data_IF_893162772289
#
_entry.id   IF_893162772289
#
_cell.length_a   1.000
_cell.length_b   1.000
_cell.length_c   1.000
_cell.angle_alpha   90.00
_cell.angle_beta   90.00
_cell.angle_gamma   90.00
#
_symmetry.space_group_name_H-M   'P 1'
#
loop_
_entity.id
_entity.type
_entity.pdbx_description
1 polymer ?
#
# COMPACT_ATOMS: atom_id res chain seq x y z
N UNK A 1 9.88 20.49 -1.26
CA UNK A 1 11.32 19.74 -2.15
C UNK A 1 10.61 18.40 -2.96
N UNK A 2 11.46 17.85 -4.01
CA UNK A 2 10.98 17.12 -4.53
C UNK A 2 11.26 15.67 -3.80
N UNK A 3 10.12 14.69 -3.19
CA UNK A 3 10.56 13.44 -2.51
C UNK A 3 10.15 12.29 -3.28
N UNK A 4 11.45 11.39 -4.26
CA UNK A 4 10.80 10.76 -4.94
C UNK A 4 10.40 9.38 -4.29
N UNK A 5 9.82 8.82 -4.74
CA UNK A 5 9.08 7.76 -3.84
C UNK A 5 8.14 6.21 -4.42
N UNK A 6 7.52 5.45 -3.73
CA UNK A 6 6.96 4.32 -4.29
C UNK A 6 6.38 3.66 -2.78
N UNK A 7 5.16 3.79 -3.18
CA UNK A 7 4.29 3.70 -1.92
C UNK A 7 3.23 2.48 -1.65
N UNK A 8 3.41 1.91 -2.54
CA UNK A 8 3.10 0.78 -2.62
C UNK A 8 4.07 -0.29 -3.53
N UNK A 9 4.43 -1.48 -2.35
CA UNK A 9 5.15 -2.41 -2.56
C UNK A 9 4.89 -3.86 -1.66
N UNK A 10 4.44 -4.74 -2.12
CA UNK A 10 4.63 -5.87 -1.51
C UNK A 10 5.74 -6.52 -0.70
N UNK A 11 5.40 -6.89 0.60
CA UNK A 11 6.47 -8.12 1.16
C UNK A 11 6.26 -9.43 0.77
N UNK A 12 7.32 -10.23 1.28
CA UNK A 12 7.09 -11.94 1.36
C UNK A 12 6.17 -12.47 1.93
N UNK A 13 4.90 -11.57 2.54
CA UNK A 13 3.75 -11.70 3.21
C UNK A 13 2.85 -11.88 2.46
N UNK A 14 2.75 -11.16 0.94
CA UNK A 14 1.61 -11.22 0.29
C UNK A 14 2.10 -12.23 -0.35
N UNK A 15 1.26 -13.01 -0.81
CA UNK A 15 1.18 -14.23 -1.39
C UNK A 15 1.59 -14.33 -2.66
N UNK A 16 1.11 -13.72 -3.11
CA UNK A 16 1.39 -13.20 -5.14
C UNK A 16 2.56 -12.56 -4.95
N UNK A 17 3.51 -12.42 -4.15
CA UNK A 17 5.06 -11.44 -3.98
C UNK A 17 6.00 -12.52 -4.11
N UNK A 18 6.95 -12.74 -4.61
CA UNK A 18 8.15 -13.26 -4.46
C UNK A 18 8.90 -13.51 -2.75
N UNK A 19 9.29 -14.31 -2.79
CA UNK A 19 9.84 -14.36 -1.51
C UNK A 19 11.39 -13.90 -1.07
N UNK A 20 11.54 -13.23 -2.43
CA UNK A 20 12.79 -12.55 -1.91
C UNK A 20 12.32 -10.95 -1.61
N UNK A 21 11.53 -10.60 -1.33
CA UNK A 21 10.97 -9.40 -1.06
C UNK A 21 10.99 -9.77 0.35
N UNK A 22 12.25 -9.54 0.85
CA UNK A 22 12.66 -9.57 2.31
C UNK A 22 12.43 -8.03 3.23
N UNK A 23 12.23 -7.80 3.84
CA UNK A 23 12.17 -6.23 4.41
C UNK A 23 13.97 -5.76 4.14
N UNK A 24 15.22 -6.27 4.08
CA UNK A 24 16.47 -5.60 3.56
C UNK A 24 16.43 -5.77 2.70
N UNK A 25 15.91 -6.20 1.64
CA UNK A 25 16.25 -6.28 0.06
C UNK A 25 15.35 -5.30 -0.26
N UNK A 26 14.16 -5.24 0.23
CA UNK A 26 13.26 -4.04 -0.16
C UNK A 26 13.78 -2.84 -0.29
N UNK A 27 14.54 -2.57 1.31
CA UNK A 27 15.33 -0.71 1.78
C UNK A 27 16.33 -0.75 1.19
N UNK A 28 17.09 -1.87 0.56
CA UNK A 28 18.25 -2.05 -0.41
C UNK A 28 17.93 -1.54 -1.82
N UNK A 29 16.97 -2.00 -2.04
CA UNK A 29 16.46 -2.22 -3.26
C UNK A 29 15.84 -0.15 -3.59
N UNK A 30 15.13 -0.15 -3.01
CA UNK A 30 14.78 1.20 -2.96
C UNK A 30 15.37 2.26 -2.48
N UNK A 31 16.92 1.95 -1.88
CA UNK A 31 17.90 2.87 -1.73
C UNK A 31 18.87 3.20 -2.88
N UNK A 32 19.36 1.62 -3.70
CA UNK A 32 19.89 1.56 -5.02
C UNK A 32 19.27 2.05 -5.69
N UNK A 33 17.95 2.61 -5.56
CA UNK A 33 17.11 3.37 -7.01
C UNK A 33 16.88 4.72 -6.45
N UNK A 34 17.84 4.92 -5.62
CA UNK A 34 17.94 6.44 -4.88
C UNK A 34 16.51 6.95 -4.86
N UNK A 35 15.46 6.04 -4.19
CA UNK A 35 14.18 6.52 -3.35
C UNK A 35 14.54 7.00 -2.22
N UNK A 36 13.54 8.25 -1.67
CA UNK A 36 13.53 9.08 -0.70
C UNK A 36 12.46 8.25 0.36
N UNK A 37 11.61 7.99 -0.33
CA UNK A 37 10.54 7.39 0.42
C UNK A 37 9.79 6.17 -0.12
N UNK A 38 9.81 4.63 0.97
CA UNK A 38 9.29 3.97 0.02
C UNK A 38 7.43 3.96 1.29
N UNK A 39 6.83 2.52 0.86
CA UNK A 39 5.63 2.36 1.58
C UNK A 39 5.24 0.87 1.66
N UNK A 40 5.62 -0.04 2.39
CA UNK A 40 4.95 -1.49 2.42
C UNK A 40 3.58 -1.79 2.69
N UNK A 41 2.86 -2.44 2.00
CA UNK A 41 1.30 -2.32 1.72
C UNK A 41 0.58 -3.80 1.63
N UNK A 42 1.28 -4.75 2.33
CA UNK A 42 0.52 -6.36 2.19
C UNK A 42 -0.22 -6.39 2.00
N UNK A 43 -0.78 -7.15 1.49
CA UNK A 43 -2.87 -7.54 1.52
C UNK A 43 -3.29 -7.82 2.86
N UNK A 44 -4.03 -7.16 3.70
CA UNK A 44 -4.27 -7.05 4.57
C UNK A 44 -4.15 -7.32 5.45
N UNK A 45 -2.75 -6.94 5.58
CA UNK A 45 -1.94 -7.22 6.68
C UNK A 45 -0.60 -6.55 7.01
N UNK A 46 0.10 -6.03 8.26
CA UNK A 46 0.93 -5.19 8.47
C UNK A 46 1.99 -5.81 9.42
N UNK A 47 2.47 -7.69 9.16
CA UNK A 47 3.37 -8.24 9.81
C UNK A 47 4.67 -8.22 9.75
N UNK A 48 4.97 -7.08 8.15
CA UNK A 48 6.43 -7.14 8.07
C UNK A 48 6.44 -5.68 8.11
N UNK A 49 5.68 -4.51 8.44
CA UNK A 49 5.95 -2.85 8.66
C UNK A 49 6.66 -2.47 9.50
N UNK A 50 6.88 -3.73 10.63
CA UNK A 50 7.57 -2.97 11.44
C UNK A 50 9.23 -3.32 11.36
N UNK A 51 9.48 -3.96 10.78
CA UNK A 51 10.91 -4.62 10.23
C UNK A 51 11.48 -3.96 9.29
N UNK A 52 10.43 -3.44 7.97
CA UNK A 52 10.95 -2.67 7.06
C UNK A 52 11.14 -1.56 7.31
N UNK A 53 10.26 -0.41 8.45
CA UNK A 53 10.27 0.49 9.07
C UNK A 53 11.70 0.85 9.80
N UNK A 54 12.04 -0.27 10.43
CA UNK A 54 13.45 -0.17 11.41
C UNK A 54 14.36 -0.27 10.58
N UNK A 55 14.55 -1.08 9.60
CA UNK A 55 15.33 -0.71 9.05
C UNK A 55 16.09 0.03 7.96
N UNK A 56 14.48 0.84 7.50
CA UNK A 56 14.81 1.99 6.65
C UNK A 56 15.18 3.48 7.65
N UNK A 57 14.63 3.47 8.79
CA UNK A 57 15.10 4.39 9.92
C UNK A 57 16.61 4.25 9.84
N UNK A 58 17.02 3.22 10.16
CA UNK A 58 18.61 2.75 10.30
C UNK A 58 19.27 3.09 9.14
N UNK A 59 18.97 3.08 7.62
CA UNK A 59 19.71 3.22 6.48
C UNK A 59 19.14 5.01 6.12
N UNK A 60 18.29 5.94 7.12
CA UNK A 60 18.17 7.15 6.40
C UNK A 60 16.72 7.18 5.11
N UNK A 61 16.49 5.77 4.83
CA UNK A 61 15.64 5.84 4.42
C UNK A 61 13.70 5.84 5.08
N UNK A 62 12.64 6.99 4.49
CA UNK A 62 11.84 7.07 5.42
C UNK A 62 10.87 6.03 4.62
N UNK A 63 10.08 4.88 5.35
CA UNK A 63 9.19 4.53 5.55
C UNK A 63 7.72 4.99 5.87
N UNK A 64 7.12 4.96 5.00
CA UNK A 64 5.65 5.13 5.88
C UNK A 64 4.90 3.76 5.77
N UNK A 65 4.16 3.27 7.16
CA UNK A 65 3.81 2.42 7.74
C UNK A 65 2.14 2.02 6.71
N UNK A 66 2.07 1.01 6.01
CA UNK A 66 0.74 0.89 4.96
C UNK A 66 0.78 -0.52 5.13
N UNK A 67 -0.69 -0.65 4.68
CA UNK A 67 -1.56 -1.79 4.20
C UNK A 67 -2.66 -1.94 3.31
N UNK A 68 -2.43 -2.84 1.83
CA UNK A 68 -3.43 -2.78 1.01
C UNK A 68 -4.59 -3.56 1.31
N UNK A 69 -5.78 -2.89 2.40
CA UNK A 69 -7.31 -3.60 2.14
C UNK A 69 -7.85 -4.14 0.69
N UNK A 70 -8.08 -5.25 0.82
CA UNK A 70 -9.52 -5.70 0.07
C UNK A 70 -10.38 -5.21 0.66
N UNK A 71 -11.90 -4.54 0.41
CA UNK A 71 -12.64 -3.91 0.69
C UNK A 71 -13.72 -5.45 0.45
N UNK A 72 -15.07 -4.88 1.11
CA UNK A 72 -16.03 -5.84 0.92
C UNK A 72 -16.64 -5.70 -0.32
N UNK A 73 -16.59 -4.25 -0.86
CA UNK A 73 -16.62 -4.37 -2.41
C UNK A 73 -15.66 -5.26 -3.25
N UNK A 74 -14.51 -5.82 -2.96
CA UNK A 74 -13.45 -5.98 -3.80
C UNK A 74 -12.60 -5.08 -4.42
N UNK A 75 -12.53 -4.10 -3.82
CA UNK A 75 -11.67 -2.79 -3.83
C UNK A 75 -10.46 -2.87 -3.05
N UNK A 76 -9.33 -2.67 -3.64
CA UNK A 76 -8.31 -2.08 -3.12
C UNK A 76 -7.94 -0.72 -3.09
N UNK A 77 -7.56 -0.68 -1.30
CA UNK A 77 -7.67 0.36 -0.85
C UNK A 77 -6.38 0.75 0.41
N UNK A 78 -5.13 1.70 -0.48
CA UNK A 78 -4.17 1.90 0.52
C UNK A 78 -4.51 2.43 1.94
N UNK A 79 -3.93 2.41 2.95
CA UNK A 79 -4.21 2.66 4.18
C UNK A 79 -2.48 3.06 4.90
N UNK A 80 -1.98 4.36 4.79
CA UNK A 80 -1.06 5.09 5.17
C UNK A 80 -1.61 5.49 6.63
N UNK A 81 -0.28 5.17 7.44
CA UNK A 81 -0.28 5.75 9.16
C UNK A 81 0.57 6.65 9.38
N UNK A 82 0.31 7.47 10.27
CA UNK A 82 1.29 8.41 11.33
C UNK A 82 2.08 7.57 11.94
N UNK A 83 1.62 6.98 12.38
CA UNK A 83 2.61 5.36 13.18
C UNK A 83 2.60 4.01 12.92
N UNK A 84 3.62 3.59 13.47
CA UNK A 84 3.76 1.92 12.33
C UNK A 84 2.70 1.09 13.91
N UNK A 85 2.55 1.97 15.04
CA UNK A 85 1.47 0.98 16.23
C UNK A 85 0.23 1.24 15.98
N UNK A 86 -0.43 2.30 14.96
CA UNK A 86 -2.09 2.36 14.37
C UNK A 86 -1.81 1.33 13.16
N UNK A 87 -0.66 1.33 12.71
CA UNK A 87 -1.15 0.25 11.70
C UNK A 87 -1.44 -1.00 11.72
N UNK A 88 -0.66 -1.62 12.80
CA UNK A 88 -0.15 -2.89 13.44
C UNK A 88 -1.89 -3.37 14.05
N UNK A 89 -2.47 -2.21 15.09
CA UNK A 89 -3.87 -2.29 15.37
C UNK A 89 -4.83 -2.13 14.34
N UNK A 90 -4.77 -1.59 13.41
CA UNK A 90 -5.53 -1.51 12.19
C UNK A 90 -5.75 -3.37 11.33
N UNK A 91 -4.33 -3.71 11.28
CA UNK A 91 -4.08 -4.87 10.82
C UNK A 91 -4.54 -6.08 11.13
N UNK A 92 -4.42 -5.92 12.93
CA UNK A 92 -5.11 -6.92 13.86
C UNK A 92 -6.74 -6.99 13.33
N UNK A 93 -7.29 -5.32 13.14
CA UNK A 93 -8.71 -5.01 13.25
C UNK A 93 -8.92 -5.85 12.33
N UNK A 94 -8.41 -5.61 10.66
CA UNK A 94 -8.95 -6.35 9.78
C UNK A 94 -8.48 -7.67 9.59
N UNK A 95 -8.06 -8.63 9.97
CA UNK A 95 -7.71 -9.93 10.08
C UNK A 95 -8.66 -10.66 10.99
N UNK A 96 -9.73 -9.76 12.37
CA UNK A 96 -10.31 -10.55 12.94
C UNK A 96 -11.88 -10.27 12.36
N UNK A 97 -11.58 -9.46 11.32
CA UNK A 97 -13.20 -9.11 10.66
C UNK A 97 -12.98 -9.89 9.10
N UNK A 98 -12.19 -10.60 9.06
CA UNK A 98 -11.72 -11.56 7.93
C UNK A 98 -12.51 -12.90 7.54
N UNK A 99 -12.82 -13.17 6.85
CA UNK A 99 -13.24 -14.82 6.44
C UNK A 99 -11.88 -15.31 6.62
N UNK A 100 -11.77 -16.41 7.31
CA UNK A 100 -10.47 -17.17 7.77
C UNK A 100 -10.68 -18.78 6.72
N UNK A 101 -9.93 -18.37 5.60
CA UNK A 101 -9.72 -19.32 4.89
C UNK A 101 -8.26 -20.08 4.74
N UNK A 102 -8.10 -20.92 4.85
CA UNK A 102 -6.75 -21.68 4.78
C UNK A 102 -5.82 -21.53 3.57
N UNK A 103 -4.59 -20.97 3.24
CA UNK A 103 -3.98 -20.46 2.17
C UNK A 103 -3.19 -21.90 1.64
N UNK A 104 -3.48 -22.11 0.63
CA UNK A 104 -2.95 -23.27 -0.06
C UNK A 104 -1.62 -22.61 -1.10
N UNK A 105 -0.59 -23.30 -0.75
CA UNK A 105 1.07 -22.10 -0.59
C UNK A 105 1.25 -23.03 -2.10
N UNK A 106 0.72 -23.73 -2.59
CA UNK A 106 1.19 -24.57 -3.77
C UNK A 106 0.44 -23.35 -5.08
N UNK A 107 -0.79 -22.98 -4.79
CA UNK A 107 -1.64 -22.04 -5.69
C UNK A 107 -1.15 -20.70 -5.36
N UNK A 108 -0.99 -20.14 -4.60
CA UNK A 108 -1.40 -18.67 -4.03
C UNK A 108 0.54 -18.29 -3.66
N UNK A 109 1.38 -19.31 -3.29
CA UNK A 109 2.49 -19.04 -2.50
C UNK A 109 2.66 -18.16 -1.15
N UNK A 110 4.08 -18.37 -0.61
CA UNK A 110 4.45 -18.41 0.94
C UNK A 110 3.70 -17.27 1.34
N UNK A 111 3.56 -16.70 2.44
CA UNK A 111 3.40 -15.49 3.61
C UNK A 111 3.60 -15.49 4.75
N UNK A 112 5.28 -15.29 4.69
CA UNK A 112 6.62 -15.09 5.40
C UNK A 112 6.11 -13.82 6.17
N UNK A 113 6.63 -14.19 7.47
CA UNK A 113 6.76 -13.38 8.51
C UNK A 113 8.15 -13.21 9.26
N UNK A 114 8.44 -12.35 8.42
CA UNK A 114 10.04 -11.75 8.83
C UNK A 114 10.65 -10.92 9.91
N UNK A 115 11.88 -10.67 10.40
CA UNK A 115 12.25 -9.88 11.10
C UNK A 115 13.42 -8.88 10.55
N UNK A 116 13.89 -7.97 11.33
CA UNK A 116 14.75 -6.59 10.95
C UNK A 116 16.07 -7.60 9.99
N UNK A 117 16.15 -8.45 10.47
CA UNK A 117 17.82 -9.60 9.85
C UNK A 117 17.07 -10.42 8.64
N UNK A 118 15.94 -10.35 8.61
CA UNK A 118 15.10 -11.34 7.40
C UNK A 118 15.20 -12.62 7.53
N UNK A 119 15.20 -13.13 9.20
CA UNK A 119 14.92 -14.27 9.52
C UNK A 119 13.28 -14.44 9.80
N UNK A 120 13.37 -15.75 9.25
CA UNK A 120 11.41 -16.13 9.23
C UNK A 120 11.42 -16.12 10.57
N UNK A 121 9.95 -15.64 11.11
CA UNK A 121 9.49 -15.49 12.58
C UNK A 121 8.14 -16.13 12.61
N UNK A 122 7.80 -16.52 11.39
CA UNK A 122 6.62 -16.97 11.17
C UNK A 122 5.74 -17.16 10.06
N UNK A 123 4.36 -17.20 10.12
CA UNK A 123 4.09 -17.36 8.60
C UNK A 123 2.56 -17.45 8.60
N UNK A 124 1.45 -16.43 8.00
CA UNK A 124 0.62 -16.83 8.26
C UNK A 124 -0.34 -17.92 7.57
N UNK A 125 -1.17 -18.55 8.39
CA UNK A 125 -1.86 -19.60 7.71
C UNK A 125 -3.46 -19.12 7.09
N UNK A 126 -3.48 -17.85 6.98
CA UNK A 126 -5.00 -17.81 6.63
C UNK A 126 -4.49 -16.83 5.42
N UNK A 127 -5.44 -17.16 4.11
CA UNK A 127 -4.77 -16.53 3.09
C UNK A 127 -4.72 -15.21 3.01
N UNK A 128 -4.50 -14.40 2.73
CA UNK A 128 -4.26 -13.07 2.59
C UNK A 128 -5.19 -12.32 1.37
N UNK A 129 -5.61 -12.96 0.04
CA UNK A 129 -6.17 -12.58 -0.66
C UNK A 129 -7.69 -12.89 -0.52
N UNK A 130 -8.31 -12.18 0.34
CA UNK A 130 -9.90 -12.05 0.77
C UNK A 130 -9.83 -10.88 1.27
N UNK A 131 -11.54 -10.73 0.50
CA UNK A 131 -12.04 -9.92 0.90
C UNK A 131 -12.40 -9.85 2.50
N UNK A 132 -11.86 -8.45 3.18
CA UNK A 132 -12.01 -7.70 4.16
C UNK A 132 -13.55 -7.89 4.44
N UNK A 133 -14.39 -8.00 5.48
CA UNK A 133 -16.14 -7.43 5.98
C UNK A 133 -16.20 -5.58 5.69
N UNK A 134 -15.13 -5.29 5.82
CA UNK A 134 -14.71 -3.67 5.99
C UNK A 134 -15.17 -3.41 4.30
N UNK A 135 -16.26 -2.33 4.44
CA UNK A 135 -16.94 -1.20 3.04
C UNK A 135 -15.68 -0.60 2.89
N UNK A 136 -15.44 0.10 1.80
CA UNK A 136 -14.65 1.20 1.78
C UNK A 136 -15.25 2.62 2.48
N UNK A 137 -16.33 3.10 2.63
CA UNK A 137 -16.76 4.18 3.85
C UNK A 137 -16.45 4.11 5.22
N UNK A 138 -16.25 2.11 5.70
CA UNK A 138 -16.10 1.99 6.66
C UNK A 138 -14.51 2.21 7.31
N UNK A 139 -13.60 2.14 5.82
CA UNK A 139 -12.44 2.05 6.15
C UNK A 139 -11.54 3.53 6.21
N UNK A 140 -12.43 4.37 5.23
CA UNK A 140 -12.03 6.30 5.32
C UNK A 140 -12.62 6.71 6.63
N UNK A 141 -13.66 6.02 7.27
CA UNK A 141 -14.51 6.49 8.74
C UNK A 141 -12.79 6.04 9.44
N UNK A 142 -13.06 5.06 9.31
CA UNK A 142 -11.87 4.54 10.28
C UNK A 142 -10.41 5.42 10.29
N UNK A 143 -9.82 5.64 8.98
CA UNK A 143 -8.85 5.77 9.11
C UNK A 143 -8.98 7.82 9.46
N UNK A 144 -10.09 8.18 9.49
CA UNK A 144 -9.98 9.93 9.37
C UNK A 144 -9.46 10.06 11.39
N UNK A 145 -8.23 11.03 10.77
CA UNK A 145 -7.29 11.06 11.72
C UNK A 145 -6.16 10.15 11.73
N UNK A 146 -6.33 9.09 11.30
CA UNK A 146 -4.78 8.35 11.59
C UNK A 146 -3.68 7.78 10.50
N UNK A 147 -4.27 8.54 9.52
CA UNK A 147 -3.43 8.90 8.34
C UNK A 147 -4.23 9.22 6.78
N UNK A 148 -3.62 8.69 5.92
CA UNK A 148 -3.96 8.29 4.93
C UNK A 148 -4.87 7.39 4.17
N UNK A 149 -5.81 7.89 3.35
CA UNK A 149 -6.52 6.46 2.30
C UNK A 149 -6.46 7.24 1.01
N UNK A 150 -6.16 5.52 0.18
CA UNK A 150 -5.94 6.49 -1.12
C UNK A 150 -6.41 4.68 -1.90
N UNK A 151 -7.67 4.97 -2.80
CA UNK A 151 -7.85 3.86 -3.18
C UNK A 151 -6.76 4.08 -4.74
N UNK A 152 -6.58 2.19 -4.63
CA UNK A 152 -5.28 1.97 -5.34
C UNK A 152 -5.79 1.60 -6.77
N UNK A 153 -4.56 1.57 -7.91
CA UNK A 153 -4.95 1.45 -9.13
C UNK A 153 -6.20 1.57 -9.56
N UNK A 154 -6.78 2.69 -9.50
CA UNK A 154 -8.28 2.94 -9.71
C UNK A 154 -8.81 2.42 -11.10
N UNK A 155 -7.49 2.51 -12.45
CA UNK A 155 -7.78 2.37 -13.69
C UNK A 155 -8.25 0.89 -14.06
N UNK A 156 -7.55 -0.15 -12.91
CA UNK A 156 -7.42 -1.18 -13.84
C UNK A 156 -8.60 -2.02 -13.29
N UNK A 157 -8.86 -2.99 -14.54
CA UNK A 157 -10.15 -3.80 -15.00
C UNK A 157 -10.54 -4.73 -13.78
N UNK A 158 -9.91 -4.99 -12.63
CA UNK A 158 -9.81 -5.94 -11.75
C UNK A 158 -9.86 -4.79 -10.04
N UNK A 159 -10.28 -5.30 -9.20
CA UNK A 159 -9.81 -4.79 -8.06
C UNK A 159 -9.56 -3.13 -8.09
N UNK A 160 -10.85 -2.62 -8.78
CA UNK A 160 -10.37 -1.09 -9.15
C UNK A 160 -11.89 -0.37 -8.49
N UNK A 161 -11.63 0.37 -7.71
CA UNK A 161 -13.14 1.36 -7.32
C UNK A 161 -13.94 1.77 -8.61
N UNK A 162 -13.26 1.65 -9.77
CA UNK A 162 -13.83 2.10 -11.08
C UNK A 162 -14.38 0.95 -11.58
N UNK A 163 -13.75 0.11 -11.62
CA UNK A 163 -14.25 -1.21 -12.20
C UNK A 163 -15.20 -2.07 -11.79
N UNK A 164 -15.29 -1.72 -10.01
CA UNK A 164 -16.36 -2.78 -9.37
C UNK A 164 -17.44 -1.85 -9.02
N UNK A 165 -17.41 -0.60 -8.95
CA UNK A 165 -18.30 0.43 -8.90
C UNK A 165 -18.93 1.08 -10.06
N UNK A 166 -18.28 1.42 -11.33
CA UNK A 166 -18.86 1.90 -12.48
C UNK A 166 -18.15 3.58 -12.19
N UNK A 167 -17.58 4.19 -10.82
CA UNK A 167 -17.49 5.23 -10.67
C UNK A 167 -16.66 5.62 -9.20
N UNK A 168 -15.98 6.78 -8.81
CA UNK A 168 -15.46 6.49 -7.72
C UNK A 168 -16.80 7.25 -6.81
N UNK A 169 -17.11 6.71 -5.73
CA UNK A 169 -18.64 7.62 -4.95
C UNK A 169 -17.65 8.84 -4.18
N UNK A 170 -18.88 9.79 -3.46
CA UNK A 170 -18.54 10.54 -2.99
C UNK A 170 -18.07 10.03 -1.79
N UNK A 171 -16.91 10.13 -1.41
CA UNK A 171 -16.53 9.51 -0.13
C UNK A 171 -15.62 11.01 0.30
N UNK A 172 -16.20 11.08 1.81
CA UNK A 172 -15.67 12.21 2.95
C UNK A 172 -14.15 12.28 3.07
N UNK A 173 -13.33 12.79 2.91
CA UNK A 173 -11.60 13.27 2.72
C UNK A 173 -11.05 12.62 1.82
N UNK A 174 -11.94 11.80 0.71
CA UNK A 174 -10.83 11.74 -0.42
C UNK A 174 -10.25 12.33 -0.97
N UNK A 175 -9.07 12.80 -1.19
CA UNK A 175 -8.49 14.06 -1.76
C UNK A 175 -7.02 13.12 -3.00
N UNK A 176 -7.10 11.97 -2.50
CA UNK A 176 -5.42 11.54 -3.76
C UNK A 176 -6.65 9.72 -4.09
N UNK A 177 -6.19 9.87 -5.12
CA UNK A 177 -6.02 8.15 -5.87
C UNK A 177 -4.90 7.55 -6.33
N UNK A 178 -4.64 6.14 -6.98
CA UNK A 178 -3.37 5.96 -7.40
C UNK A 178 -4.04 5.34 -8.52
N UNK A 179 -3.30 5.80 -9.52
CA UNK A 179 -3.44 5.19 -10.87
C UNK A 179 -2.09 3.90 -11.13
N UNK A 180 -2.15 3.14 -12.18
CA UNK A 180 -1.29 2.10 -12.22
C UNK A 180 -0.07 3.02 -12.97
N UNK A 181 0.93 1.98 -12.26
CA UNK A 181 2.32 2.51 -13.47
C UNK A 181 2.50 3.31 -14.65
N UNK A 182 1.98 2.18 -15.42
CA UNK A 182 1.95 1.67 -16.96
C UNK A 182 0.89 2.98 -17.49
N UNK A 183 0.02 3.69 -16.95
CA UNK A 183 -1.21 4.53 -17.80
C UNK A 183 -0.79 5.61 -17.65
N UNK A 184 -0.96 6.28 -18.64
CA UNK A 184 -1.28 7.83 -19.44
C UNK A 184 -1.46 8.71 -18.54
N UNK A 185 -1.64 9.65 -17.65
CA UNK A 185 -2.45 10.64 -16.56
C UNK A 185 -3.50 11.23 -17.28
N UNK A 186 -2.75 12.06 -18.46
CA UNK A 186 -4.13 12.77 -19.41
C UNK A 186 -4.82 11.79 -20.65
N UNK A 187 -4.31 10.58 -20.34
CA UNK A 187 -5.64 9.89 -20.89
C UNK A 187 -6.82 9.29 -20.28
N UNK A 188 -5.79 8.82 -18.86
CA UNK A 188 -6.99 8.41 -17.75
C UNK A 188 -7.84 9.65 -17.10
N UNK A 189 -7.35 11.31 -17.22
CA UNK A 189 -7.84 12.04 -16.99
C UNK A 189 -8.82 12.79 -17.94
N UNK A 190 -8.79 12.26 -19.62
CA UNK A 190 -9.93 12.43 -20.90
C UNK A 190 -11.01 11.61 -20.92
N UNK A 191 -10.68 10.42 -19.91
CA UNK A 191 -11.54 9.09 -20.26
C UNK A 191 -12.41 9.31 -18.99
N UNK A 192 -11.82 9.69 -17.72
CA UNK A 192 -12.68 10.26 -16.36
C UNK A 192 -12.51 11.95 -15.74
N UNK A 193 -13.03 12.40 -16.62
CA UNK A 193 -12.77 13.87 -15.75
C UNK A 193 -13.45 14.69 -14.55
N UNK A 194 -14.10 13.54 -13.77
CA UNK A 194 -14.51 13.52 -12.90
C UNK A 194 -13.58 13.45 -11.62
N UNK A 195 -12.24 12.78 -12.28
CA UNK A 195 -11.54 12.74 -11.26
C UNK A 195 -9.94 13.57 -11.46
N UNK A 196 -10.30 14.69 -12.11
CA UNK A 196 -9.67 16.08 -12.20
C UNK A 196 -9.11 16.17 -10.56
N UNK A 197 -10.42 16.54 -10.14
CA UNK A 197 -10.08 16.94 -8.30
C UNK A 197 -9.19 16.13 -7.76
N UNK A 198 -8.60 15.29 -7.68
CA UNK A 198 -8.41 14.06 -6.79
C UNK A 198 -6.52 14.55 -7.46
N UNK A 199 -5.77 14.94 -6.52
CA UNK A 199 -4.09 14.44 -6.49
C UNK A 199 -4.47 12.68 -6.86
N UNK A 200 -3.26 12.74 -8.27
CA UNK A 200 -3.28 11.57 -8.70
C UNK A 200 -1.53 11.14 -8.39
N UNK A 201 -1.34 10.13 -7.79
CA UNK A 201 -0.42 9.42 -7.56
C UNK A 201 -0.11 7.86 -8.64
N UNK A 202 0.93 7.35 -8.36
CA UNK A 202 1.29 6.46 -9.12
C UNK A 202 2.77 5.68 -8.64
N UNK A 203 2.34 4.26 -7.99
CA UNK A 203 3.16 3.64 -7.58
C UNK A 203 3.26 2.21 -8.53
N UNK A 204 4.60 1.37 -7.85
CA UNK A 204 5.30 0.40 -8.63
C UNK A 204 4.10 -0.83 -8.86
N UNK A 205 2.99 -1.06 -7.51
CA UNK A 205 2.55 -2.42 -7.18
C UNK A 205 3.60 -3.79 -7.28
N UNK A 206 4.59 -3.32 -6.27
CA UNK A 206 5.94 -4.09 -6.32
C UNK A 206 5.69 -5.60 -6.11
N UNK A 207 5.67 -6.87 -6.64
CA UNK A 207 5.76 -8.29 -5.85
C UNK A 207 7.08 -8.82 -6.82
N UNK A 208 8.02 -7.87 -6.89
CA UNK A 208 9.21 -8.40 -6.95
C UNK A 208 10.43 -7.21 -7.12
N UNK A 209 11.61 -7.16 -6.70
CA UNK A 209 12.42 -6.38 -6.62
C UNK A 209 12.74 -5.46 -7.68
N UNK A 210 12.70 -6.07 -8.87
CA UNK A 210 13.27 -5.52 -9.87
C UNK A 210 11.94 -4.22 -10.06
N UNK A 211 10.87 -4.65 -10.00
CA UNK A 211 9.29 -3.78 -10.36
C UNK A 211 9.39 -2.48 -9.19
N UNK A 212 10.22 -2.86 -8.35
CA UNK A 212 10.12 -1.14 -6.92
C UNK A 212 10.55 0.18 -7.87
N UNK A 213 9.78 1.08 -7.98
CA UNK A 213 9.85 2.37 -8.52
C UNK A 213 11.41 3.14 -9.16
N UNK A 214 11.99 3.13 -10.47
CA UNK A 214 13.16 4.16 -10.51
C UNK A 214 12.48 5.63 -10.06
N UNK A 215 13.71 6.46 -9.93
CA UNK A 215 13.36 7.62 -9.10
C UNK A 215 12.74 8.42 -10.29
N UNK A 216 11.68 8.46 -10.60
CA UNK A 216 10.76 8.85 -11.44
C UNK A 216 9.45 10.40 -11.05
N UNK A 217 8.68 9.25 -10.05
CA UNK A 217 7.61 9.53 -9.63
C UNK A 217 7.96 10.71 -8.17
N UNK A 218 7.48 11.50 -7.68
CA UNK A 218 7.69 12.60 -7.19
C UNK A 218 6.23 13.20 -5.90
N UNK A 219 6.55 13.45 -4.84
CA UNK A 219 5.25 14.52 -4.30
C UNK A 219 6.56 15.87 -3.81
N UNK A 220 5.53 16.76 -4.41
CA UNK A 220 6.24 18.25 -4.09
C UNK A 220 5.64 18.42 -2.50
N UNK A 221 7.13 17.79 -1.85
CA UNK A 221 6.34 18.48 0.29
C UNK A 221 7.83 18.04 0.46
N UNK A 222 7.65 18.34 1.98
CA UNK A 222 9.13 18.06 3.03
C UNK A 222 9.27 16.67 2.64
N UNK A 223 10.74 16.34 3.40
CA UNK A 223 10.96 15.33 3.41
C UNK A 223 10.68 14.38 5.19
N UNK A 224 9.22 13.94 5.18
CA UNK A 224 9.39 13.98 6.48
C UNK A 224 8.00 13.02 6.52
N UNK A 225 7.59 11.81 7.23
CA UNK A 225 6.57 11.05 7.27
C UNK A 225 5.63 12.01 7.08
N UNK A 226 4.77 12.98 8.06
CA UNK A 226 4.17 13.71 7.98
C UNK A 226 3.30 14.61 7.18
N UNK A 227 4.53 15.30 6.53
CA UNK A 227 4.36 16.28 5.84
C UNK A 227 3.58 14.93 4.28
N UNK A 228 4.45 13.65 4.44
CA UNK A 228 3.95 12.74 3.26
C UNK A 228 2.91 12.35 3.24
N UNK A 229 2.16 11.62 3.86
CA UNK A 229 0.91 11.90 4.63
C UNK A 229 -0.25 12.64 5.02
N UNK A 230 -0.04 13.68 5.23
CA UNK A 230 -0.41 15.07 5.18
C UNK A 230 -0.60 15.29 4.28
N UNK A 231 0.20 15.34 2.75
CA UNK A 231 0.24 16.01 1.44
C UNK A 231 -0.54 14.76 0.81
N UNK A 232 -1.34 13.45 1.28
CA UNK A 232 -2.21 12.49 0.50
C UNK A 232 -3.13 12.79 1.22
N UNK A 233 -3.25 13.27 1.96
CA UNK A 233 -4.64 13.88 2.66
C UNK A 233 -5.39 14.82 1.97
N UNK A 234 -4.38 15.54 1.48
CA UNK A 234 -5.18 16.30 0.65
C UNK A 234 -4.82 18.25 1.48
N UNK A 235 -3.79 17.84 2.38
CA UNK A 235 -3.29 19.55 3.52
C UNK A 235 -2.20 20.05 2.63
#
# INVERSE_FOLDING_TARGET
MMVYYDLHIHTCLSPCASDDMTPNNIVNMALLKGLDVIAVTDHNSALNVEAVYRIGRKKGLIVVPGIEVQTKEEVHVLCYFYSVEECIKFSEIINKNMTKIKNNKTIFGNQIVMDEKDREIGEMEELLLVSSNFTISEIFQYMEGRGATVPAHVDRGSYSIISNLGFIPNIKNLSTIEISKSTDKKVFLKEHPECKKYRIISSSDAHHLGYISEREEFLPCDLSLKSIVDWLCGY
#
